data_IF_964528055062
#
_entry.id   IF_964528055062
#
_cell.length_a   1.000
_cell.length_b   1.000
_cell.length_c   1.000
_cell.angle_alpha   90.00
_cell.angle_beta   90.00
_cell.angle_gamma   90.00
#
_symmetry.space_group_name_H-M   'P 1'
#
loop_
_entity.id
_entity.type
_entity.pdbx_description
1 polymer ?
#
# COMPACT_ATOMS: atom_id res chain seq x y z
N UNK A 1 -7.71 19.45 -30.35
CA UNK A 1 -9.14 19.31 -29.78
C UNK A 1 -9.36 18.68 -28.64
N UNK A 2 -9.48 19.18 -27.06
CA UNK A 2 -8.89 18.35 -25.98
C UNK A 2 -10.16 17.13 -26.16
N UNK A 3 -10.21 16.11 -25.88
CA UNK A 3 -10.85 14.80 -25.54
C UNK A 3 -10.28 14.26 -24.04
N UNK A 4 -11.83 14.55 -23.43
CA UNK A 4 -12.08 14.23 -22.04
C UNK A 4 -11.83 12.90 -21.59
N UNK A 5 -11.13 11.99 -21.10
CA UNK A 5 -10.63 10.93 -20.79
C UNK A 5 -12.13 10.18 -19.98
N UNK A 6 -11.69 9.02 -20.11
CA UNK A 6 -12.88 8.23 -19.27
C UNK A 6 -12.09 7.50 -18.51
N UNK A 7 -12.45 8.04 -16.73
CA UNK A 7 -11.76 7.41 -15.65
C UNK A 7 -12.82 6.12 -14.84
N UNK A 8 -11.82 4.91 -15.17
CA UNK A 8 -12.82 4.09 -14.38
C UNK A 8 -11.86 3.49 -13.28
N UNK A 9 -12.15 4.25 -12.00
CA UNK A 9 -11.09 4.53 -11.12
C UNK A 9 -11.78 3.60 -9.80
N UNK A 10 -13.42 3.47 -9.57
CA UNK A 10 -13.98 2.49 -8.47
C UNK A 10 -13.77 1.66 -8.28
N UNK A 11 -13.72 0.88 -7.34
CA UNK A 11 -13.30 -0.84 -7.24
C UNK A 11 -14.35 -1.74 -7.95
N UNK A 12 -14.46 -2.25 -8.45
CA UNK A 12 -15.31 -3.31 -8.87
C UNK A 12 -15.82 -4.06 -8.08
N UNK A 13 -16.96 -5.19 -8.04
CA UNK A 13 -16.85 -6.34 -7.35
C UNK A 13 -16.99 -7.27 -8.24
N UNK A 14 -15.57 -8.05 -7.43
CA UNK A 14 -15.28 -9.21 -8.24
C UNK A 14 -16.42 -10.47 -8.52
N UNK A 15 -16.12 -10.98 -9.86
CA UNK A 15 -16.94 -12.07 -10.39
C UNK A 15 -16.95 -13.19 -9.63
N UNK A 16 -16.27 -13.33 -8.76
CA UNK A 16 -15.99 -14.29 -7.44
C UNK A 16 -15.91 -13.67 -6.16
N UNK A 17 -16.92 -13.50 -5.08
CA UNK A 17 -16.22 -12.27 -3.98
C UNK A 17 -17.05 -13.19 -2.58
N UNK A 18 -17.81 -14.20 -2.59
CA UNK A 18 -17.98 -14.92 -1.49
C UNK A 18 -16.88 -16.08 -0.67
N UNK A 19 -15.92 -16.26 -0.90
CA UNK A 19 -14.56 -16.42 -0.23
C UNK A 19 -14.79 -15.97 1.02
N UNK A 20 -14.37 -17.07 2.14
CA UNK A 20 -14.74 -16.75 3.51
C UNK A 20 -13.03 -16.26 4.11
N UNK A 21 -13.59 -14.79 4.98
CA UNK A 21 -12.30 -14.37 5.18
C UNK A 21 -11.86 -14.31 6.06
N UNK A 22 -10.68 -14.78 7.29
CA UNK A 22 -10.04 -14.80 8.20
C UNK A 22 -9.29 -13.70 8.38
N UNK A 23 -9.77 -13.24 9.60
CA UNK A 23 -9.29 -11.51 10.21
C UNK A 23 -8.08 -12.21 10.69
N UNK A 24 -6.78 -11.70 10.88
CA UNK A 24 -5.92 -12.08 12.36
C UNK A 24 -5.55 -10.80 12.65
N UNK A 25 -5.40 -10.57 13.06
CA UNK A 25 -5.07 -9.18 14.29
C UNK A 25 -6.36 -8.17 13.97
N UNK A 26 -6.76 -7.40 15.04
CA UNK A 26 -8.08 -6.97 14.90
C UNK A 26 -7.16 -4.81 15.76
N UNK A 27 -6.81 -4.68 14.85
CA UNK A 27 -6.06 -3.38 15.61
C UNK A 27 -6.67 -2.05 14.66
N UNK A 28 -6.32 -1.27 15.33
CA UNK A 28 -6.72 0.32 14.64
C UNK A 28 -6.63 0.37 12.66
N UNK A 29 -6.28 -0.42 12.31
CA UNK A 29 -5.65 -0.62 10.74
C UNK A 29 -6.51 -1.56 10.33
N UNK A 30 -7.00 -2.63 11.34
CA UNK A 30 -8.63 -3.50 10.61
C UNK A 30 -9.89 -2.42 10.82
N UNK A 31 -9.55 -1.83 12.27
CA UNK A 31 -10.92 -0.93 12.66
C UNK A 31 -11.33 0.24 11.97
N UNK A 32 -10.42 0.60 11.16
CA UNK A 32 -10.32 1.67 10.65
C UNK A 32 -10.48 1.48 8.94
N UNK A 33 -10.12 0.50 8.48
CA UNK A 33 -9.84 -0.11 7.12
C UNK A 33 -10.45 -0.80 6.37
N UNK A 34 -9.88 -2.27 7.17
CA UNK A 34 -10.26 -3.56 6.49
C UNK A 34 -11.68 -3.90 7.31
N UNK A 35 -12.17 -3.29 8.06
CA UNK A 35 -13.31 -4.11 8.53
C UNK A 35 -14.97 -2.93 7.95
N UNK A 36 -14.79 -1.97 7.80
CA UNK A 36 -15.40 -1.06 6.94
C UNK A 36 -15.74 -1.25 5.40
N UNK A 37 -14.43 -1.94 4.94
CA UNK A 37 -14.59 -1.87 3.48
C UNK A 37 -15.00 -2.97 3.30
N UNK A 38 -14.45 -4.23 3.91
CA UNK A 38 -15.22 -5.33 3.66
C UNK A 38 -16.76 -5.67 4.06
N UNK A 39 -17.42 -4.90 4.76
CA UNK A 39 -18.84 -4.58 5.25
C UNK A 39 -19.47 -4.20 3.94
N UNK A 40 -18.57 -2.70 3.50
CA UNK A 40 -19.39 -1.72 2.34
C UNK A 40 -18.88 -2.63 1.18
N UNK A 41 -18.67 -3.46 0.92
CA UNK A 41 -18.24 -4.35 -0.38
C UNK A 41 -19.35 -5.96 -0.20
N UNK A 42 -19.77 -5.84 0.94
CA UNK A 42 -20.14 -7.03 1.31
C UNK A 42 -19.50 -8.43 1.20
N UNK A 43 -18.28 -8.24 1.21
CA UNK A 43 -17.69 -9.17 1.48
C UNK A 43 -17.26 -10.24 2.74
N UNK A 44 -16.82 -11.39 3.02
CA UNK A 44 -17.54 -12.14 4.12
C UNK A 44 -16.74 -12.42 5.11
N UNK A 45 -16.08 -11.68 6.30
CA UNK A 45 -15.92 -12.02 7.30
C UNK A 45 -16.76 -13.27 8.51
N UNK A 46 -15.54 -14.47 8.16
CA UNK A 46 -16.25 -15.46 8.98
C UNK A 46 -16.08 -15.95 10.14
N UNK A 47 -14.59 -16.05 10.57
CA UNK A 47 -13.86 -15.55 11.64
C UNK A 47 -12.79 -14.52 12.23
N UNK A 48 -12.37 -14.33 13.15
CA UNK A 48 -11.06 -13.87 13.45
C UNK A 48 -10.34 -14.24 14.16
N UNK A 49 -9.42 -13.25 14.77
CA UNK A 49 -8.26 -14.07 15.61
C UNK A 49 -7.83 -12.68 16.12
N UNK A 50 -7.29 -12.68 17.55
CA UNK A 50 -6.61 -11.83 18.18
C UNK A 50 -6.50 -12.10 19.39
N UNK A 51 -5.04 -12.09 20.19
CA UNK A 51 -5.12 -12.35 21.19
C UNK A 51 -5.83 -11.77 22.41
N UNK A 52 -6.00 -10.59 22.13
CA UNK A 52 -6.60 -9.53 23.23
C UNK A 52 -8.36 -9.64 23.28
N UNK A 53 -8.92 -9.74 24.02
CA UNK A 53 -10.30 -10.45 24.28
C UNK A 53 -11.16 -8.72 23.93
N UNK A 54 -10.84 -7.84 24.09
CA UNK A 54 -11.17 -6.53 24.43
C UNK A 54 -11.35 -6.21 22.25
N UNK A 55 -10.43 -6.53 21.84
CA UNK A 55 -10.36 -6.49 20.17
C UNK A 55 -11.47 -7.52 19.69
N UNK A 56 -11.37 -8.70 19.83
CA UNK A 56 -12.87 -9.50 19.39
C UNK A 56 -13.73 -8.99 19.48
N UNK A 57 -13.96 -8.75 20.44
CA UNK A 57 -15.53 -8.03 21.33
C UNK A 57 -16.13 -7.34 20.52
N UNK A 58 -14.79 -5.67 20.41
CA UNK A 58 -14.80 -5.10 18.88
C UNK A 58 -15.46 -5.81 17.73
N UNK A 59 -14.91 -6.64 17.14
CA UNK A 59 -14.98 -7.34 15.81
C UNK A 59 -16.43 -8.22 16.19
N UNK A 60 -16.79 -8.86 17.05
CA UNK A 60 -18.52 -8.76 17.14
C UNK A 60 -19.18 -7.77 17.16
N UNK A 61 -18.88 -6.42 17.70
CA UNK A 61 -20.23 -5.20 17.84
C UNK A 61 -19.97 -4.76 15.94
N UNK A 62 -19.03 -4.85 15.60
CA UNK A 62 -19.08 -3.99 14.29
C UNK A 62 -19.50 -5.11 12.79
N UNK A 63 -19.22 -6.49 13.03
CA UNK A 63 -18.96 -7.72 12.16
C UNK A 63 -20.55 -8.31 12.29
N UNK A 64 -21.23 -8.36 13.68
CA UNK A 64 -22.09 -9.27 14.52
C UNK A 64 -21.34 -11.21 14.36
N UNK A 65 -20.17 -11.40 14.31
CA UNK A 65 -19.58 -12.32 14.57
C UNK A 65 -19.83 -13.07 15.54
N UNK A 66 -19.92 -14.22 16.13
CA UNK A 66 -20.89 -14.68 17.43
C UNK A 66 -19.08 -15.65 17.85
N UNK A 67 -19.49 -15.45 19.27
CA UNK A 67 -17.81 -15.83 19.84
C UNK A 67 -17.18 -17.37 19.61
N UNK A 68 -18.11 -18.49 19.10
CA UNK A 68 -17.65 -19.36 18.32
C UNK A 68 -16.73 -19.68 17.28
N UNK A 69 -16.78 -18.05 16.66
CA UNK A 69 -15.95 -17.49 15.28
C UNK A 69 -14.84 -17.07 15.82
N UNK A 70 -14.31 -16.62 17.09
CA UNK A 70 -13.83 -15.91 17.49
C UNK A 70 -12.25 -16.88 18.29
N UNK A 71 -11.07 -16.47 17.87
CA UNK A 71 -9.95 -17.18 18.58
C UNK A 71 -8.83 -16.36 19.31
N UNK A 72 -8.39 -16.61 20.49
CA UNK A 72 -7.25 -16.34 21.23
C UNK A 72 -6.01 -16.63 20.21
N UNK A 73 -5.70 -17.62 19.35
CA UNK A 73 -4.60 -18.30 18.67
C UNK A 73 -5.26 -18.09 17.04
N UNK A 74 -3.98 -17.58 16.29
CA UNK A 74 -4.83 -17.81 14.96
C UNK A 74 -4.69 -18.98 13.97
N UNK A 75 -4.41 -20.00 15.01
CA UNK A 75 -3.75 -21.17 14.06
C UNK A 75 -5.58 -22.04 14.59
N UNK A 76 -6.24 -21.58 15.47
CA UNK A 76 -7.81 -22.34 15.43
C UNK A 76 -8.20 -21.75 14.69
N UNK A 77 -8.04 -20.46 14.15
CA UNK A 77 -9.20 -20.29 12.68
C UNK A 77 -8.13 -20.66 11.56
N UNK A 78 -6.91 -21.17 11.20
CA UNK A 78 -6.76 -21.71 10.36
C UNK A 78 -7.26 -22.55 9.79
N UNK A 79 -7.17 -23.50 11.11
CA UNK A 79 -8.20 -25.24 11.10
C UNK A 79 -9.32 -24.90 10.49
N UNK A 80 -9.73 -23.96 10.42
CA UNK A 80 -11.31 -23.70 9.45
C UNK A 80 -11.37 -23.97 7.99
N UNK A 81 -12.17 -24.47 7.43
CA UNK A 81 -12.89 -24.74 6.21
C UNK A 81 -13.13 -24.10 5.30
N UNK A 82 -14.04 -23.42 6.14
CA UNK A 82 -15.05 -22.17 5.46
C UNK A 82 -13.83 -20.94 5.38
N UNK A 83 -12.66 -21.09 5.50
CA UNK A 83 -11.50 -19.43 5.41
C UNK A 83 -11.01 -20.50 4.42
N UNK A 84 -11.24 -19.38 3.33
CA UNK A 84 -10.50 -19.47 2.12
C UNK A 84 -8.88 -18.67 2.32
N UNK A 85 -9.09 -17.32 2.41
CA UNK A 85 -8.32 -16.13 2.54
C UNK A 85 -8.23 -15.46 3.91
N UNK A 86 -6.61 -15.48 3.88
CA UNK A 86 -6.71 -14.81 5.56
C UNK A 86 -5.74 -13.67 5.28
N UNK A 87 -6.54 -12.36 6.18
CA UNK A 87 -6.24 -11.05 6.01
C UNK A 87 -5.52 -11.17 6.93
N UNK A 88 -3.92 -10.41 7.40
CA UNK A 88 -3.05 -10.56 8.56
C UNK A 88 -3.10 -9.07 8.50
N UNK A 89 -3.41 -8.40 9.38
CA UNK A 89 -3.46 -7.02 9.96
C UNK A 89 -2.56 -6.77 11.08
N UNK A 90 -1.53 -7.62 11.39
CA UNK A 90 -0.63 -7.55 12.30
C UNK A 90 0.37 -6.63 12.23
N UNK A 91 0.85 -5.81 13.46
CA UNK A 91 1.97 -4.51 12.88
C UNK A 91 2.69 -5.17 12.73
N UNK A 92 3.81 -4.79 12.42
CA UNK A 92 5.43 -5.13 11.92
C UNK A 92 6.31 -5.17 13.56
N UNK A 93 5.93 -4.13 14.26
CA UNK A 93 6.77 -4.24 15.17
C UNK A 93 6.00 -5.77 16.49
N UNK A 94 5.15 -6.39 15.52
CA UNK A 94 4.99 -7.79 16.21
C UNK A 94 6.00 -8.53 16.30
N UNK A 95 6.80 -9.52 17.51
CA UNK A 95 7.24 -10.16 16.62
C UNK A 95 6.97 -11.90 16.07
N UNK A 96 5.58 -12.07 15.84
CA UNK A 96 4.93 -13.20 16.01
C UNK A 96 4.24 -12.90 14.23
N UNK A 97 4.55 -12.01 13.80
CA UNK A 97 4.17 -11.40 12.12
C UNK A 97 4.57 -12.77 11.30
N UNK A 98 5.65 -12.88 11.14
CA UNK A 98 6.74 -13.68 10.42
C UNK A 98 6.26 -15.20 10.44
N UNK A 99 5.87 -15.55 11.42
CA UNK A 99 5.71 -17.07 12.12
C UNK A 99 4.00 -16.78 11.73
N UNK A 100 3.19 -15.77 11.70
CA UNK A 100 1.89 -16.56 11.43
C UNK A 100 1.53 -16.07 9.62
N UNK A 101 2.58 -15.34 8.95
CA UNK A 101 2.15 -15.47 7.75
C UNK A 101 2.62 -16.88 7.15
N UNK A 102 3.58 -17.63 7.82
CA UNK A 102 4.17 -19.34 7.23
C UNK A 102 3.00 -19.73 8.07
N UNK A 103 2.40 -20.10 8.99
CA UNK A 103 1.77 -21.11 9.29
C UNK A 103 -0.03 -20.49 8.75
N UNK A 104 -0.02 -19.46 7.87
CA UNK A 104 -1.35 -19.16 7.49
C UNK A 104 -0.85 -20.08 5.68
N UNK A 105 0.09 -20.11 5.26
CA UNK A 105 0.65 -20.65 4.09
C UNK A 105 0.74 -22.06 3.88
N UNK A 106 1.29 -22.85 5.46
CA UNK A 106 1.42 -24.07 5.68
C UNK A 106 -0.22 -24.60 5.95
N UNK A 107 -1.21 -23.96 6.31
CA UNK A 107 -2.33 -23.86 5.99
C UNK A 107 -2.79 -24.12 4.68
N UNK A 108 -2.40 -23.53 3.67
CA UNK A 108 -2.29 -23.67 2.31
C UNK A 108 -3.62 -22.36 2.52
N UNK A 109 -3.88 -21.14 2.97
CA UNK A 109 -4.56 -20.09 2.58
C UNK A 109 -4.23 -19.20 1.91
N UNK A 110 -5.14 -18.76 1.36
CA UNK A 110 -4.52 -17.13 0.11
C UNK A 110 -4.56 -16.49 1.48
N UNK A 111 -3.44 -15.52 1.09
CA UNK A 111 -2.72 -14.45 2.02
C UNK A 111 -3.12 -12.83 1.70
N UNK A 112 -3.43 -12.29 2.68
CA UNK A 112 -3.47 -10.36 2.25
C UNK A 112 -2.68 -10.28 3.63
N UNK A 113 -1.63 -9.45 3.14
CA UNK A 113 -0.63 -8.82 4.52
C UNK A 113 -0.32 -7.93 4.77
N UNK A 114 -0.64 -6.98 5.59
CA UNK A 114 -0.29 -5.65 5.66
C UNK A 114 1.27 -5.26 5.93
N UNK A 115 1.12 -3.99 5.03
CA UNK A 115 3.05 -3.33 5.00
C UNK A 115 3.17 -3.01 6.04
N UNK A 116 4.61 -2.65 6.03
CA UNK A 116 5.79 -3.50 5.16
C UNK A 116 5.35 -4.84 5.45
N UNK A 117 5.94 -5.52 4.18
CA UNK A 117 5.76 -7.39 4.70
C UNK A 117 6.60 -7.79 5.93
N UNK A 118 7.94 -7.23 5.71
CA UNK A 118 8.74 -6.99 7.02
C UNK A 118 10.04 -6.23 6.98
N UNK A 119 10.47 -5.90 8.20
CA UNK A 119 11.93 -4.97 8.20
C UNK A 119 12.83 -5.53 7.82
N UNK A 120 13.07 -6.82 7.62
CA UNK A 120 14.14 -7.24 6.38
C UNK A 120 13.82 -7.61 5.53
N UNK A 121 14.91 -7.66 4.37
CA UNK A 121 14.30 -8.20 3.16
C UNK A 121 14.82 -9.51 2.78
N UNK A 122 15.31 -10.37 3.58
CA UNK A 122 15.61 -11.57 3.31
C UNK A 122 14.79 -12.52 4.36
N UNK A 123 13.93 -12.13 5.33
CA UNK A 123 12.58 -13.12 5.77
C UNK A 123 11.68 -12.46 4.63
N UNK A 124 11.30 -11.07 4.17
CA UNK A 124 10.53 -11.19 3.10
C UNK A 124 10.34 -12.14 1.52
N UNK A 125 11.71 -12.28 1.53
CA UNK A 125 11.96 -12.88 0.39
C UNK A 125 11.98 -14.58 0.51
N UNK A 126 12.06 -14.70 2.25
CA UNK A 126 11.64 -16.36 2.49
C UNK A 126 9.75 -16.18 2.47
N UNK A 127 9.17 -15.58 2.89
CA UNK A 127 7.78 -15.21 2.73
C UNK A 127 7.13 -15.66 1.75
N UNK A 128 7.49 -14.79 0.67
CA UNK A 128 7.36 -14.45 -0.57
C UNK A 128 7.64 -15.73 -1.71
N UNK A 129 8.61 -16.37 -1.26
CA UNK A 129 9.30 -17.87 -1.87
C UNK A 129 8.82 -19.09 -1.06
N UNK A 130 8.28 -18.79 0.24
CA UNK A 130 7.36 -20.22 0.48
C UNK A 130 6.01 -20.44 0.28
N UNK A 131 5.05 -19.04 -0.16
CA UNK A 131 4.31 -18.61 -0.77
C UNK A 131 3.66 -19.49 -1.96
N UNK A 132 4.61 -19.05 -2.86
CA UNK A 132 5.17 -19.99 -3.99
C UNK A 132 5.46 -20.42 -4.41
N UNK A 133 6.04 -21.19 -3.33
CA UNK A 133 6.59 -22.84 -3.75
C UNK A 133 4.99 -23.58 -3.19
N UNK A 134 4.04 -23.30 -2.16
CA UNK A 134 2.87 -23.78 -1.87
C UNK A 134 1.51 -23.60 -2.79
N UNK A 135 1.91 -22.54 -3.71
CA UNK A 135 0.61 -22.29 -4.70
C UNK A 135 -0.08 -20.96 -3.70
N UNK A 136 0.18 -20.76 -2.97
CA UNK A 136 -0.70 -19.62 -2.39
C UNK A 136 -0.52 -18.63 -2.87
N UNK A 137 -1.88 -17.78 -3.57
CA UNK A 137 -1.80 -15.96 -3.85
C UNK A 137 -1.71 -15.52 -2.84
N UNK A 138 -0.46 -14.55 -2.75
CA UNK A 138 -0.43 -13.40 -1.96
C UNK A 138 -0.26 -12.30 -2.00
N UNK A 139 -1.30 -11.09 -1.41
CA UNK A 139 -1.23 -10.05 -1.97
C UNK A 139 -0.55 -8.98 -0.68
N UNK A 140 0.22 -7.95 -0.93
CA UNK A 140 0.74 -6.64 0.03
C UNK A 140 -0.12 -5.63 0.13
N UNK A 141 -0.64 -4.99 1.15
CA UNK A 141 -1.77 -4.29 1.48
C UNK A 141 -1.25 -2.44 0.87
N UNK A 142 -0.71 -2.45 -0.59
CA UNK A 142 -0.60 -1.19 -1.06
C UNK A 142 -1.75 -0.63 -1.75
N UNK A 143 -2.84 -0.67 -0.86
CA UNK A 143 -4.19 -0.04 -1.13
C UNK A 143 -4.39 1.32 -2.01
N UNK A 144 -2.92 1.78 -2.13
CA UNK A 144 -3.49 3.07 -2.89
C UNK A 144 -3.50 3.55 -4.13
N UNK A 145 -2.69 2.31 -4.96
CA UNK A 145 -3.56 1.69 -6.29
C UNK A 145 -4.81 1.87 -6.27
N UNK A 146 -5.64 1.44 -4.95
CA UNK A 146 -7.17 1.19 -6.03
C UNK A 146 -7.50 2.80 -5.39
N UNK A 147 -6.88 3.96 -4.34
CA UNK A 147 -7.71 4.61 -3.72
C UNK A 147 -7.90 5.38 -5.22
N UNK A 148 -9.64 6.79 -5.14
CA UNK A 148 -9.77 7.03 -6.63
C UNK A 148 -8.71 7.78 -7.04
N UNK A 149 -8.14 8.61 -6.78
CA UNK A 149 -7.27 9.50 -7.37
C UNK A 149 -5.92 8.61 -8.09
N UNK A 150 -5.05 8.08 -7.43
CA UNK A 150 -3.81 6.96 -7.36
C UNK A 150 -4.23 6.53 -8.91
N UNK A 151 -5.58 5.82 -8.59
CA UNK A 151 -6.47 5.09 -9.54
C UNK A 151 -6.51 5.73 -11.07
N UNK A 152 -7.38 7.11 -10.64
CA UNK A 152 -7.38 7.87 -11.48
C UNK A 152 -6.15 8.57 -12.72
N UNK A 153 -5.04 8.75 -11.70
CA UNK A 153 -3.72 9.28 -12.70
C UNK A 153 -3.21 8.27 -13.40
N UNK A 154 -3.23 6.69 -13.02
CA UNK A 154 -3.11 5.73 -13.51
C UNK A 154 -3.86 5.47 -14.90
N UNK A 155 -5.30 5.74 -15.03
CA UNK A 155 -6.41 5.36 -15.77
C UNK A 155 -5.71 6.69 -17.04
N UNK A 156 -5.11 7.78 -16.71
CA UNK A 156 -4.80 8.81 -17.35
C UNK A 156 -3.54 8.74 -18.29
N UNK A 157 -2.36 8.03 -17.24
CA UNK A 157 -1.23 7.73 -18.08
C UNK A 157 -1.29 5.88 -18.80
N UNK A 158 -2.77 5.34 -18.45
CA UNK A 158 -2.64 3.63 -19.67
C UNK A 158 -3.40 4.50 -20.37
N UNK A 159 -4.15 5.57 -20.78
CA UNK A 159 -4.92 5.84 -22.15
C UNK A 159 -3.43 7.19 -22.75
N UNK A 160 -2.64 7.11 -22.26
CA UNK A 160 -1.78 7.96 -23.14
C UNK A 160 -1.93 9.27 -23.20
N UNK A 161 -2.96 9.88 -22.65
CA UNK A 161 -2.87 11.33 -21.93
C UNK A 161 -1.59 12.29 -21.84
N UNK A 162 -0.57 11.76 -20.96
CA UNK A 162 0.56 12.14 -21.05
C UNK A 162 1.98 12.08 -21.67
N UNK A 163 1.42 11.15 -22.59
CA UNK A 163 2.67 10.74 -23.62
C UNK A 163 3.73 9.84 -22.66
N UNK A 164 4.91 9.99 -23.18
CA UNK A 164 6.06 9.83 -22.61
C UNK A 164 6.01 10.61 -21.40
N UNK A 165 6.02 9.72 -20.21
CA UNK A 165 6.68 10.40 -19.05
C UNK A 165 8.41 10.49 -19.17
N UNK A 166 8.43 11.52 -18.10
CA UNK A 166 10.04 12.22 -17.85
C UNK A 166 10.35 13.10 -16.24
N UNK A 167 8.94 12.95 -15.86
CA UNK A 167 8.76 13.59 -14.40
C UNK A 167 7.61 13.24 -13.24
N UNK A 168 8.29 12.89 -12.05
CA UNK A 168 7.08 12.25 -11.00
C UNK A 168 7.34 13.02 -10.25
N UNK A 169 6.90 13.62 -9.40
CA UNK A 169 7.29 13.87 -7.75
C UNK A 169 5.63 13.76 -6.94
N UNK A 170 6.06 13.37 -5.54
CA UNK A 170 4.79 12.92 -4.50
C UNK A 170 5.52 14.20 -3.34
N UNK A 171 5.27 15.35 -2.81
CA UNK A 171 5.78 16.08 -1.50
C UNK A 171 4.38 15.33 -0.90
N UNK A 172 4.88 14.28 0.29
CA UNK A 172 3.79 13.86 1.66
C UNK A 172 4.15 14.94 2.72
N UNK A 173 3.46 15.49 3.39
CA UNK A 173 3.64 16.10 4.88
C UNK A 173 1.81 15.16 5.87
N UNK A 174 2.65 14.75 6.54
CA UNK A 174 1.52 14.10 7.67
C UNK A 174 2.03 14.17 8.79
N UNK A 175 1.20 13.85 9.92
CA UNK A 175 1.41 14.01 11.17
C UNK A 175 1.38 12.63 11.73
N UNK A 176 2.65 11.96 12.18
CA UNK A 176 2.42 10.61 12.82
C UNK A 176 3.28 10.74 14.13
N UNK A 177 4.08 11.85 14.50
CA UNK A 177 4.30 12.01 15.38
C UNK A 177 3.74 12.63 17.12
N UNK A 178 2.74 11.42 16.78
CA UNK A 178 2.02 11.85 18.34
C UNK A 178 2.53 9.94 19.28
N UNK A 179 2.56 9.95 20.60
CA UNK A 179 2.79 9.49 21.60
C UNK A 179 1.72 7.72 21.35
N UNK A 180 2.17 6.97 20.85
CA UNK A 180 2.04 5.69 20.73
C UNK A 180 2.44 4.70 20.23
N UNK A 181 1.94 3.78 19.04
CA UNK A 181 2.46 2.69 18.61
C UNK A 181 3.86 2.88 17.22
N UNK A 182 3.99 4.14 17.34
CA UNK A 182 5.52 4.26 16.29
C UNK A 182 6.22 5.06 16.98
N UNK A 183 6.34 4.99 18.83
CA UNK A 183 7.09 5.52 19.19
C UNK A 183 8.89 5.04 19.23
N UNK A 184 8.77 3.73 19.38
CA UNK A 184 9.99 2.84 19.12
C UNK A 184 10.19 2.41 17.89
N UNK A 185 9.55 2.85 16.93
CA UNK A 185 9.70 2.31 15.68
C UNK A 185 10.97 3.36 14.78
N UNK A 186 12.08 2.62 14.64
CA UNK A 186 13.61 2.83 14.16
C UNK A 186 13.71 3.28 12.87
N UNK A 187 12.70 2.43 12.31
CA UNK A 187 12.51 2.64 10.16
C UNK A 187 11.28 3.24 9.77
N UNK A 188 11.16 4.93 10.25
CA UNK A 188 9.44 5.26 10.33
C UNK A 188 9.06 5.49 8.83
N UNK A 189 9.74 6.78 8.42
CA UNK A 189 9.05 7.42 6.93
C UNK A 189 9.35 6.66 5.68
N UNK A 190 10.45 6.09 5.74
CA UNK A 190 10.79 4.70 4.64
C UNK A 190 9.68 3.95 4.87
N UNK A 191 9.69 2.73 5.60
CA UNK A 191 8.74 2.13 5.52
C UNK A 191 7.39 1.89 6.16
N UNK A 192 7.11 3.10 6.40
CA UNK A 192 5.57 3.12 6.51
C UNK A 192 4.96 3.81 5.59
N UNK A 193 5.28 4.78 5.07
CA UNK A 193 4.56 5.95 4.17
C UNK A 193 5.60 6.02 2.68
N UNK A 194 6.82 6.38 2.95
CA UNK A 194 7.20 5.99 1.44
C UNK A 194 7.05 4.94 0.60
N UNK A 195 6.94 3.69 0.99
CA UNK A 195 6.77 2.10 0.67
C UNK A 195 5.68 2.13 -0.47
N UNK A 196 4.77 2.89 -0.13
CA UNK A 196 3.74 3.26 -0.34
C UNK A 196 3.97 4.29 -2.10
N UNK A 197 4.42 5.31 -1.77
CA UNK A 197 4.95 5.88 -2.92
C UNK A 197 5.50 5.65 -3.85
N UNK A 198 6.33 4.92 -3.48
CA UNK A 198 7.85 4.09 -4.42
C UNK A 198 6.68 3.05 -5.18
N UNK A 199 6.05 2.07 -4.60
CA UNK A 199 4.91 1.24 -5.28
C UNK A 199 4.78 2.00 -5.93
N UNK A 200 4.37 3.18 -6.02
CA UNK A 200 3.19 4.01 -6.85
C UNK A 200 4.03 4.57 -8.06
N UNK A 201 5.24 4.77 -8.19
CA UNK A 201 6.34 5.59 -8.83
C UNK A 201 6.72 3.86 -9.70
N UNK A 202 6.47 2.93 -9.16
CA UNK A 202 6.97 1.74 -10.10
C UNK A 202 5.46 1.31 -11.16
N UNK A 203 3.99 1.34 -10.40
CA UNK A 203 3.02 1.49 -10.94
C UNK A 203 3.02 2.34 -11.96
N UNK A 204 2.82 3.98 -11.53
CA UNK A 204 2.37 4.13 -12.76
C UNK A 204 3.09 4.23 -13.85
N UNK A 205 4.53 4.11 -13.79
CA UNK A 205 5.54 4.06 -15.10
C UNK A 205 5.68 2.64 -15.66
N UNK A 206 5.17 1.64 -14.76
CA UNK A 206 5.50 0.29 -15.67
C UNK A 206 7.19 -0.10 -15.51
N UNK A 207 7.56 0.71 -14.75
CA UNK A 207 9.57 0.32 -14.71
C UNK A 207 10.01 0.68 -13.48
N UNK A 208 11.12 -0.14 -13.22
CA UNK A 208 12.05 -0.19 -11.84
C UNK A 208 13.06 0.80 -11.93
N UNK A 209 13.15 1.25 -10.60
CA UNK A 209 14.25 2.26 -10.56
C UNK A 209 15.87 1.87 -10.82
N UNK A 210 16.69 2.66 -11.66
CA UNK A 210 18.24 1.73 -11.48
C UNK A 210 18.75 2.56 -10.60
N UNK A 211 18.79 3.05 -10.07
CA UNK A 211 19.29 4.33 -8.96
C UNK A 211 18.73 4.55 -8.32
N UNK A 212 18.59 4.76 -6.38
CA UNK A 212 18.25 5.73 -5.61
C UNK A 212 19.32 6.33 -5.13
N UNK A 213 19.04 7.71 -4.98
CA UNK A 213 19.26 8.97 -4.03
C UNK A 213 18.43 9.18 -2.63
N UNK A 214 19.16 8.94 -1.60
CA UNK A 214 17.99 9.42 -0.43
C UNK A 214 18.93 10.56 0.66
N UNK A 215 17.79 11.21 1.31
CA UNK A 215 18.91 12.20 2.56
C UNK A 215 17.53 11.60 3.44
N UNK A 216 17.78 11.43 4.73
CA UNK A 216 16.74 11.43 5.75
C UNK A 216 17.75 12.34 7.08
N UNK A 217 16.72 12.67 7.29
CA UNK A 217 16.91 13.34 9.08
C UNK A 217 15.61 12.94 9.67
N UNK A 218 15.62 13.70 10.96
CA UNK A 218 14.44 13.85 12.42
C UNK A 218 14.25 15.04 12.57
N UNK A 219 13.17 15.59 12.68
CA UNK A 219 12.84 16.69 13.48
C UNK A 219 13.19 17.09 14.76
N UNK A 220 13.51 18.11 15.02
CA UNK A 220 14.15 18.88 15.82
C UNK A 220 13.13 17.64 17.18
N UNK A 221 13.20 17.34 18.52
CA UNK A 221 12.21 17.58 19.64
C UNK A 221 10.83 16.38 19.35
N UNK A 222 11.10 15.47 17.90
CA UNK A 222 9.77 14.49 17.58
C UNK A 222 9.96 13.36 18.59
N UNK A 223 8.74 13.09 18.66
CA UNK A 223 8.54 11.61 19.95
C UNK A 223 9.03 10.45 19.16
N UNK A 224 8.73 9.88 17.65
CA UNK A 224 9.16 9.22 17.11
C UNK A 224 10.53 8.75 17.68
N UNK A 225 11.15 7.82 17.57
CA UNK A 225 12.99 7.75 17.09
C UNK A 225 13.74 7.69 15.77
N UNK A 226 12.74 7.07 14.99
CA UNK A 226 12.85 7.04 13.80
C UNK A 226 13.09 8.60 12.66
N UNK A 227 13.99 8.17 11.29
CA UNK A 227 13.82 9.47 10.53
C UNK A 227 12.15 9.77 10.55
N UNK A 228 11.86 11.20 10.43
CA UNK A 228 11.00 11.66 9.92
C UNK A 228 10.28 12.44 8.95
N UNK A 229 11.80 12.93 8.18
CA UNK A 229 12.01 14.11 7.12
C UNK A 229 12.97 12.78 6.00
N UNK A 230 12.46 12.88 5.04
CA UNK A 230 13.57 12.35 3.77
C UNK A 230 13.10 12.88 2.31
N UNK A 231 13.97 12.97 1.66
CA UNK A 231 13.84 12.90 0.31
C UNK A 231 14.43 12.21 -0.88
N UNK A 232 13.74 11.79 -1.35
CA UNK A 232 13.78 9.92 -2.64
C UNK A 232 14.64 10.87 -4.17
N UNK A 233 15.54 10.72 -4.74
CA UNK A 233 15.53 10.90 -6.36
C UNK A 233 15.77 9.28 -6.86
N UNK A 234 14.74 8.69 -7.74
CA UNK A 234 15.17 7.86 -8.17
C UNK A 234 15.62 7.97 -9.62
N UNK A 235 16.14 7.70 -10.37
CA UNK A 235 16.35 7.88 -11.73
C UNK A 235 15.52 6.42 -12.38
N UNK A 236 15.17 6.73 -13.72
CA UNK A 236 14.79 5.12 -14.37
C UNK A 236 15.43 5.39 -15.72
N UNK A 237 14.95 4.56 -16.53
CA UNK A 237 15.38 4.21 -17.94
C UNK A 237 14.58 5.80 -19.05
N UNK A 238 15.44 5.59 -19.80
CA UNK A 238 15.06 7.01 -20.61
C UNK A 238 14.39 8.19 -20.54
N UNK A 239 15.36 8.51 -19.25
CA UNK A 239 15.44 9.90 -18.90
C UNK A 239 14.44 10.30 -17.72
N UNK A 240 13.79 9.40 -17.39
CA UNK A 240 12.06 9.45 -16.05
C UNK A 240 13.04 9.52 -14.96
N UNK A 241 12.64 10.66 -14.28
CA UNK A 241 13.02 10.43 -13.00
C UNK A 241 11.73 10.77 -11.86
N UNK A 242 11.95 10.41 -10.86
CA UNK A 242 10.84 10.80 -9.89
C UNK A 242 11.33 11.29 -8.62
N UNK A 243 10.83 11.94 -8.16
CA UNK A 243 11.22 12.86 -6.41
C UNK A 243 10.20 12.87 -5.51
N UNK A 244 10.52 12.32 -4.17
CA UNK A 244 9.88 11.97 -3.15
C UNK A 244 10.10 13.06 -1.68
N UNK A 245 9.64 14.17 -1.56
CA UNK A 245 9.96 15.08 0.12
C UNK A 245 8.69 14.12 0.71
N UNK A 246 9.03 13.91 1.76
CA UNK A 246 8.38 13.34 3.06
C UNK A 246 8.68 13.76 4.09
N UNK A 247 7.59 14.17 4.50
CA UNK A 247 7.86 14.80 6.27
C UNK A 247 6.33 14.05 6.83
N UNK A 248 6.76 13.25 7.79
CA UNK A 248 5.63 12.32 8.60
C UNK A 248 5.66 12.65 10.44
N UNK A 249 6.25 14.22 10.36
CA UNK A 249 6.11 15.16 11.81
C UNK A 249 6.10 16.57 11.42
N UNK A 250 5.12 16.62 10.26
CA UNK A 250 4.48 17.83 10.72
C UNK A 250 3.73 18.36 10.94
N UNK A 251 3.03 19.67 11.47
CA UNK A 251 1.95 20.04 11.83
C UNK A 251 0.49 19.43 11.47
N UNK A 252 -0.48 19.13 12.07
CA UNK A 252 -1.30 18.67 11.70
C UNK A 252 -2.53 18.96 10.82
N UNK A 253 -2.35 20.24 10.71
CA UNK A 253 -2.98 21.44 9.96
C UNK A 253 -2.69 21.56 8.26
N UNK A 254 -1.44 20.97 8.03
CA UNK A 254 -0.77 20.78 6.84
C UNK A 254 -0.58 19.87 6.27
N UNK A 255 -1.51 18.47 6.67
CA UNK A 255 -1.11 17.18 5.98
C UNK A 255 -1.56 17.18 4.61
N UNK A 256 -0.92 16.63 3.72
CA UNK A 256 -1.19 16.51 2.15
C UNK A 256 -0.40 15.28 1.92
N UNK A 257 -1.03 15.19 0.37
CA UNK A 257 0.19 14.50 -0.62
C UNK A 257 -0.03 15.37 -1.85
N UNK A 258 0.34 15.79 -2.16
CA UNK A 258 0.84 16.69 -3.56
C UNK A 258 1.51 16.03 -4.71
N UNK A 259 0.67 15.86 -5.94
CA UNK A 259 1.56 14.70 -6.86
C UNK A 259 1.29 15.50 -8.18
N UNK A 260 2.42 15.97 -8.63
CA UNK A 260 2.66 16.04 -9.94
C UNK A 260 3.57 15.17 -10.97
N UNK A 261 2.84 14.80 -12.44
CA UNK A 261 3.42 14.34 -13.01
C UNK A 261 3.43 14.63 -14.13
N UNK A 262 4.70 14.84 -15.05
CA UNK A 262 5.04 15.35 -16.75
C UNK A 262 5.47 14.41 -17.53
N UNK A 263 4.78 14.63 -18.68
CA UNK A 263 4.91 13.99 -20.30
C UNK A 263 4.88 14.91 -21.12
N UNK A 264 5.50 14.17 -21.95
CA UNK A 264 5.83 14.97 -23.32
C UNK A 264 4.09 15.53 -24.18
N UNK A 265 2.94 14.62 -23.64
CA UNK A 265 1.31 14.87 -23.94
C UNK A 265 0.65 15.88 -22.96
N UNK A 266 1.66 15.87 -21.70
CA UNK A 266 0.55 16.95 -20.61
C UNK A 266 0.78 16.62 -19.49
N UNK A 267 -0.03 17.08 -18.05
CA UNK A 267 0.65 17.57 -17.30
C UNK A 267 -0.33 17.16 -16.22
N UNK A 268 -0.29 16.51 -15.04
CA UNK A 268 -0.94 16.18 -13.65
C UNK A 268 -0.65 16.68 -12.74
N UNK A 269 -1.72 17.25 -12.06
CA UNK A 269 -1.64 17.91 -10.36
C UNK A 269 -2.17 17.43 -9.70
N UNK A 270 -2.21 16.80 -8.44
CA UNK A 270 -3.23 16.31 -8.30
C UNK A 270 -2.60 15.92 -6.55
N UNK A 271 -4.25 15.88 -5.40
CA UNK A 271 -4.42 16.17 -3.97
C UNK A 271 -4.83 15.33 -3.70
N UNK A 272 -4.43 14.83 -2.53
CA UNK A 272 -5.16 13.64 -1.06
C UNK A 272 -4.46 14.61 -0.38
N UNK A 273 -5.68 15.07 0.55
CA UNK A 273 -5.36 15.11 2.10
C UNK A 273 -6.11 14.90 3.04
N UNK A 274 -7.05 13.88 3.12
CA UNK A 274 -7.12 13.10 4.40
C UNK A 274 -7.75 11.49 3.44
N UNK A 275 -7.87 10.62 4.39
CA UNK A 275 -8.13 9.44 3.92
C UNK A 275 -9.57 8.82 3.29
N UNK A 276 -10.58 9.81 3.63
CA UNK A 276 -11.72 9.80 3.83
C UNK A 276 -12.51 10.44 2.23
N UNK A 277 -11.56 11.25 1.46
CA UNK A 277 -11.81 11.92 0.66
C UNK A 277 -11.10 11.63 -0.60
N UNK A 278 -12.02 11.21 -1.86
CA UNK A 278 -11.36 10.56 -3.19
C UNK A 278 -10.02 11.09 -3.75
N UNK A 279 -9.85 12.47 -2.88
CA UNK A 279 -8.89 13.26 -3.30
C UNK A 279 -9.35 14.23 -4.63
N UNK A 280 -8.34 14.92 -4.86
CA UNK A 280 -8.61 16.01 -6.36
C UNK A 280 -7.72 15.86 -7.59
N UNK A 281 -8.14 16.06 -8.65
CA UNK A 281 -7.31 15.95 -9.76
C UNK A 281 -7.43 17.13 -11.07
N UNK A 282 -6.50 17.41 -11.45
CA UNK A 282 -6.80 18.29 -12.35
C UNK A 282 -5.27 17.87 -13.62
N UNK A 283 -6.01 18.07 -14.88
CA UNK A 283 -4.88 17.93 -15.57
C UNK A 283 -4.91 18.94 -16.79
N UNK A 284 -3.86 18.86 -17.79
CA UNK A 284 -4.03 19.44 -19.10
C UNK A 284 -3.04 19.25 -20.14
N UNK A 285 -3.02 19.13 -21.87
CA UNK A 285 -2.42 18.65 -22.47
C UNK A 285 -1.93 19.80 -23.00
N UNK A 286 -0.16 19.32 -23.62
CA UNK A 286 0.25 20.31 -24.40
C UNK A 286 -0.50 21.15 -25.78
N UNK A 287 -0.57 22.06 -25.93
CA UNK A 287 -1.19 22.83 -26.91
C UNK A 287 -2.84 23.22 -26.56
N UNK A 288 -3.03 22.69 -25.17
CA UNK A 288 -4.25 23.29 -24.49
C UNK A 288 -4.03 24.01 -22.80
N UNK A 289 -2.53 24.49 -22.57
CA UNK A 289 -2.08 24.83 -21.59
C UNK A 289 -3.23 25.44 -20.71
N UNK A 290 -4.05 26.73 -21.24
CA UNK A 290 -5.10 27.44 -20.59
C UNK A 290 -6.49 26.51 -20.33
N UNK A 291 -6.49 25.33 -20.84
CA UNK A 291 -7.58 24.14 -20.28
C UNK A 291 -6.89 23.26 -19.30
N UNK A 292 -7.82 23.23 -18.29
CA UNK A 292 -7.46 22.36 -17.35
C UNK A 292 -8.62 21.74 -16.62
N UNK A 293 -8.64 20.41 -17.24
CA UNK A 293 -9.91 19.50 -17.14
C UNK A 293 -9.39 18.95 -15.36
N UNK A 294 -11.01 19.39 -14.40
CA UNK A 294 -10.82 19.12 -13.34
C UNK A 294 -12.35 17.96 -12.75
N UNK A 295 -12.08 16.81 -13.24
CA UNK A 295 -13.11 15.54 -12.85
C UNK A 295 -13.42 15.42 -11.11
N UNK A 296 -14.86 15.65 -11.34
CA UNK A 296 -15.37 15.21 -9.74
C UNK A 296 -14.70 13.90 -9.65
N UNK A 297 -13.94 13.69 -8.72
CA UNK A 297 -14.25 12.24 -7.91
C UNK A 297 -14.83 11.55 -6.78
N UNK A 298 -15.80 10.48 -6.92
CA UNK A 298 -16.84 10.07 -6.23
C UNK A 298 -15.34 9.19 -4.94
N UNK A 299 -16.28 8.27 -4.03
CA UNK A 299 -15.30 7.42 -3.43
C UNK A 299 -15.09 7.82 -2.45
N UNK A 300 -14.64 6.87 -1.49
CA UNK A 300 -13.62 7.01 0.08
C UNK A 300 -12.32 6.32 -0.01
N UNK A 301 -11.26 7.39 -0.21
CA UNK A 301 -9.71 6.82 -0.48
C UNK A 301 -9.49 5.27 0.12
N UNK A 302 -9.71 5.52 1.23
CA UNK A 302 -9.27 4.32 2.54
C UNK A 302 -10.38 3.20 2.03
N UNK A 303 -11.48 3.20 2.42
CA UNK A 303 -12.48 2.33 2.18
C UNK A 303 -12.10 1.82 0.86
N UNK A 304 -12.30 2.30 -0.38
CA UNK A 304 -12.49 1.86 -2.20
C UNK A 304 -11.10 1.64 -2.20
N UNK A 305 -9.96 1.80 -1.72
CA UNK A 305 -8.69 1.04 -1.78
C UNK A 305 -8.47 -0.42 -1.04
N UNK A 306 -8.97 -0.67 0.20
CA UNK A 306 -9.40 -2.21 0.41
C UNK A 306 -10.10 -2.88 -0.36
N UNK A 307 -11.43 -2.33 -0.59
CA UNK A 307 -12.48 -3.21 -1.44
C UNK A 307 -12.16 -3.61 -2.70
N UNK A 308 -10.86 -2.73 -3.20
CA UNK A 308 -10.22 -2.82 -4.66
C UNK A 308 -9.03 -3.48 -4.40
N UNK A 309 -8.28 -3.57 -3.21
CA UNK A 309 -7.08 -4.51 -3.11
C UNK A 309 -7.60 -6.17 -2.81
N UNK A 310 -8.71 -6.39 -1.53
CA UNK A 310 -9.23 -7.74 -1.15
C UNK A 310 -9.98 -8.02 -2.98
N UNK A 311 -10.74 -7.27 -3.70
CA UNK A 311 -11.09 -7.81 -4.92
C UNK A 311 -10.30 -8.51 -6.03
N UNK A 312 -9.06 -7.81 -6.07
CA UNK A 312 -7.94 -8.22 -6.48
C UNK A 312 -7.99 -10.03 -6.25
N UNK A 313 -7.20 -9.78 -5.14
CA UNK A 313 -7.12 -10.54 -4.50
C UNK A 313 -7.89 -12.11 -5.03
N UNK A 314 -9.17 -11.73 -4.72
CA UNK A 314 -10.31 -12.47 -5.11
C UNK A 314 -10.60 -12.69 -6.75
N UNK A 315 -10.37 -12.21 -7.31
CA UNK A 315 -9.94 -12.22 -8.96
C UNK A 315 -8.93 -13.09 -9.02
N UNK A 316 -7.59 -12.97 -8.36
CA UNK A 316 -6.70 -13.51 -8.86
C UNK A 316 -6.51 -15.11 -8.33
N UNK A 317 -7.60 -15.36 -7.14
CA UNK A 317 -7.93 -16.51 -6.91
C UNK A 317 -8.70 -17.74 -7.97
N UNK A 318 -9.46 -16.41 -8.12
CA UNK A 318 -10.83 -17.54 -9.48
C UNK A 318 -10.04 -17.32 -10.46
N UNK A 319 -9.50 -16.87 -11.42
CA UNK A 319 -8.64 -16.49 -12.61
C UNK A 319 -7.04 -17.23 -12.44
N UNK A 320 -6.74 -18.04 -11.38
CA UNK A 320 -5.39 -18.55 -11.20
C UNK A 320 -4.41 -17.72 -11.93
N UNK A 321 -4.07 -16.43 -11.73
CA UNK A 321 -3.27 -16.01 -12.02
C UNK A 321 -2.75 -14.94 -10.37
N UNK A 322 -1.55 -14.08 -10.68
CA UNK A 322 -1.11 -13.93 -9.52
C UNK A 322 -1.97 -12.14 -9.08
N UNK A 323 -2.01 -11.89 -7.82
CA UNK A 323 -2.52 -10.62 -7.81
C UNK A 323 -1.59 -9.71 -8.24
N UNK A 324 -2.35 -8.51 -8.73
CA UNK A 324 -1.33 -6.92 -9.21
C UNK A 324 -0.34 -6.31 -8.30
N UNK A 325 -0.92 -6.66 -6.79
CA UNK A 325 0.51 -6.37 -5.32
C UNK A 325 0.43 -7.88 -5.31
N UNK A 326 0.87 -8.42 -6.19
CA UNK A 326 1.67 -9.42 -5.64
C UNK A 326 3.02 -9.74 -4.53
N UNK A 327 3.51 -10.75 -4.05
CA UNK A 327 4.12 -11.02 -3.33
C UNK A 327 5.50 -10.41 -3.69
N UNK A 328 5.96 -11.28 -5.14
CA UNK A 328 7.21 -11.05 -6.09
C UNK A 328 6.68 -9.24 -6.49
N UNK A 329 5.68 -8.50 -6.97
CA UNK A 329 6.00 -7.52 -6.82
C UNK A 329 6.40 -6.55 -5.81
N UNK A 330 5.69 -6.82 -4.65
CA UNK A 330 6.31 -5.98 -3.61
C UNK A 330 8.03 -6.23 -3.27
N UNK A 331 8.11 -7.67 -3.40
CA UNK A 331 9.84 -7.60 -2.88
C UNK A 331 10.93 -6.75 -3.92
N UNK A 332 10.41 -5.97 -5.35
CA UNK A 332 10.65 -4.92 -5.85
C UNK A 332 10.95 -3.57 -5.48
N UNK A 333 9.38 -3.25 -4.47
CA UNK A 333 9.12 -2.17 -3.89
C UNK A 333 10.22 -1.86 -2.88
N UNK A 334 10.45 -2.96 -2.04
CA UNK A 334 11.23 -3.58 -1.00
C UNK A 334 12.61 -3.51 -1.12
N UNK A 335 13.24 -3.34 -2.41
CA UNK A 335 14.43 -3.51 -2.26
C UNK A 335 14.80 -2.47 -2.89
N UNK A 336 13.92 -1.30 -3.42
CA UNK A 336 14.19 0.36 -3.76
C UNK A 336 14.63 1.25 -2.19
N UNK A 337 13.22 0.57 -1.18
CA UNK A 337 12.86 1.12 0.09
C UNK A 337 14.37 0.84 0.81
N UNK A 338 14.90 -0.18 0.91
CA UNK A 338 16.14 -1.15 1.46
C UNK A 338 17.20 0.23 0.33
N UNK A 339 17.21 -0.05 -0.76
CA UNK A 339 18.61 0.64 -1.53
C UNK A 339 18.22 2.23 -0.97
N UNK A 340 17.34 3.24 -0.73
CA UNK A 340 17.22 3.99 -0.30
C UNK A 340 17.68 4.56 1.42
N UNK A 341 17.79 3.41 2.10
CA UNK A 341 18.32 3.03 3.50
C UNK A 341 19.97 3.05 3.45
N UNK A 342 20.45 2.53 2.63
CA UNK A 342 21.66 2.08 2.58
C UNK A 342 21.80 3.61 1.38
N UNK A 343 21.42 3.93 0.81
CA UNK A 343 21.78 5.55 -0.46
C UNK A 343 22.35 6.19 0.93
N UNK A 344 21.11 6.08 1.82
CA UNK A 344 21.31 7.67 3.07
C UNK A 344 22.54 7.74 3.83
N UNK A 345 22.75 5.93 4.00
CA UNK A 345 24.14 5.51 5.05
C UNK A 345 25.44 5.75 4.11
N UNK A 346 25.38 5.03 2.65
CA UNK A 346 26.50 5.94 2.43
C UNK A 346 26.92 7.20 1.95
N UNK A 347 26.08 7.62 1.52
CA UNK A 347 26.04 8.84 0.75
C UNK A 347 25.88 9.16 -0.74
N UNK A 348 25.67 8.34 -1.17
CA UNK A 348 25.53 7.44 -2.60
C UNK A 348 24.47 6.92 -3.13
N UNK A 349 24.29 7.32 -4.62
CA UNK A 349 23.10 6.48 -4.99
C UNK A 349 23.78 4.98 -4.65
N UNK A 350 22.61 4.50 -4.64
CA UNK A 350 22.07 2.81 -4.90
C UNK A 350 21.29 2.75 -5.64
N UNK A 351 22.10 1.39 -6.26
CA UNK A 351 20.96 0.47 -7.27
C UNK A 351 20.61 -0.66 -6.30
N UNK A 352 19.19 -0.83 -6.49
CA UNK A 352 18.19 -1.88 -5.88
C UNK A 352 18.99 -3.16 -6.15
N UNK A 353 19.59 -3.87 -6.73
CA UNK A 353 20.42 -4.87 -7.14
C UNK A 353 21.33 -5.33 -6.51
N UNK A 354 21.67 -3.84 -5.62
CA UNK A 354 23.07 -4.11 -4.38
C UNK A 354 22.60 -4.64 -3.20
N UNK A 355 21.22 -4.49 -2.96
CA UNK A 355 20.17 -5.05 -1.91
C UNK A 355 20.30 -6.66 -2.01
N UNK A 356 20.56 -7.41 -3.20
CA UNK A 356 20.31 -9.02 -2.88
C UNK A 356 21.58 -9.60 -3.10
N UNK A 357 22.35 -8.81 -3.04
CA UNK A 357 24.00 -9.23 -2.71
C UNK A 357 23.99 -9.33 -1.65
N UNK A 358 23.89 -8.92 -0.34
CA UNK A 358 24.05 -8.96 0.88
C UNK A 358 23.12 -10.05 1.78
#
# INVERSE_FOLDING_TARGET
>A
MFKEPQLDYLPKRPCKWDYGIGLIGVGGIAEIGHIPAYLKAGYRIVAVADPIESRREYAENMIGIGKDKQYSDHRDLLDRSDVQIVDITIPQSSPNKISVVHDAIDAGKHIMVEKPLSMNYKEAKGMVMHAKKMGVKMTICHQYRWMPVYRSIKNLIDQHYLGELFFLSIDERWDYDLPGSYDKQTQMLLMMQTVHFVDEFRWWTGREPRQIFASLSRRPKQHIIGESIGTLIMDFDKNLRSVYLGNVATHSQSQHHHIRIEGTGGIINAQHNNLWSPGSLEYSQVGAEDFWYRPQLEGESFTDGYIGLMGDLMEAISEDREPVVSGQDNLKTMQVIFAAYKSAELGRAVKPSEIDSD
#
